data_IF_342856858325
#
_entry.id   IF_342856858325
#
_cell.length_a   1.000
_cell.length_b   1.000
_cell.length_c   1.000
_cell.angle_alpha   90.00
_cell.angle_beta   90.00
_cell.angle_gamma   90.00
#
_symmetry.space_group_name_H-M   'P 1'
#
loop_
_entity.id
_entity.type
_entity.pdbx_description
1 polymer ?
#
# COMPACT_ATOMS: atom_id res chain seq x y z
N UNK A 1 16.06 28.86 11.99
CA UNK A 1 15.37 28.16 12.22
C UNK A 1 14.41 27.55 11.57
N UNK A 2 14.44 26.19 11.06
CA UNK A 2 14.32 25.55 9.79
C UNK A 2 12.56 24.91 10.24
N UNK A 3 11.68 25.23 9.75
CA UNK A 3 10.46 25.08 9.85
C UNK A 3 9.73 23.47 9.74
N UNK A 4 9.82 22.80 10.92
CA UNK A 4 9.37 21.35 10.62
C UNK A 4 7.36 21.58 11.00
N UNK A 5 6.84 22.23 10.77
CA UNK A 5 5.61 22.94 10.88
C UNK A 5 4.84 22.14 10.06
N UNK A 6 5.29 21.96 8.70
CA UNK A 6 3.95 21.04 7.64
C UNK A 6 4.75 20.11 6.99
N UNK A 7 5.25 19.11 6.91
CA UNK A 7 5.40 18.04 6.25
C UNK A 7 4.99 18.49 4.46
N UNK A 8 5.46 19.02 3.86
CA UNK A 8 4.83 19.75 3.00
C UNK A 8 5.26 18.28 1.65
N UNK A 9 4.65 17.95 0.46
CA UNK A 9 5.07 17.59 -0.42
C UNK A 9 6.36 17.57 -1.27
N UNK A 10 6.68 19.07 -1.09
CA UNK A 10 8.20 19.07 -1.12
C UNK A 10 9.47 18.41 -0.02
N UNK A 11 9.05 18.50 1.31
CA UNK A 11 9.94 17.72 1.90
C UNK A 11 9.67 15.84 1.86
N UNK A 12 8.46 15.66 1.69
CA UNK A 12 8.15 14.03 1.44
C UNK A 12 8.96 14.00 0.01
N UNK A 13 8.80 14.82 -1.05
CA UNK A 13 9.32 14.41 -2.30
C UNK A 13 11.20 14.14 -1.83
N UNK A 14 11.58 15.52 -0.99
CA UNK A 14 13.26 14.86 -0.86
C UNK A 14 13.36 13.84 -0.34
N UNK A 15 12.40 13.35 0.75
CA UNK A 15 12.58 12.10 1.17
C UNK A 15 12.38 10.79 0.60
N UNK A 16 11.95 10.59 -0.35
CA UNK A 16 11.04 9.90 -1.31
C UNK A 16 12.62 9.64 -2.21
N UNK A 17 13.14 10.89 -3.00
CA UNK A 17 14.23 11.21 -4.04
C UNK A 17 15.51 10.53 -2.80
N UNK A 18 15.59 10.48 -1.86
CA UNK A 18 17.00 10.11 -0.94
C UNK A 18 16.69 8.32 -0.93
N UNK A 19 15.41 8.03 -0.55
CA UNK A 19 14.94 6.60 -0.64
C UNK A 19 15.49 5.80 -1.59
N UNK A 20 14.46 6.75 -2.89
CA UNK A 20 15.44 5.96 -4.36
C UNK A 20 16.47 5.67 -4.58
N UNK A 21 17.47 6.75 -4.47
CA UNK A 21 18.86 6.51 -4.58
C UNK A 21 19.88 5.37 -3.25
N UNK A 22 18.86 5.33 -2.92
CA UNK A 22 19.15 4.06 -1.73
C UNK A 22 18.49 2.59 -2.32
N UNK A 23 17.13 2.45 -2.51
CA UNK A 23 16.71 1.47 -3.12
C UNK A 23 16.49 1.26 -4.36
N UNK A 24 16.67 2.13 -5.35
CA UNK A 24 16.45 2.58 -6.39
C UNK A 24 14.56 2.71 -6.73
N UNK A 25 14.71 2.99 -8.25
CA UNK A 25 13.41 3.72 -8.38
C UNK A 25 12.70 2.26 -9.04
N UNK A 26 13.33 1.42 -9.38
CA UNK A 26 12.49 -0.03 -9.88
C UNK A 26 11.82 -0.73 -8.53
N UNK A 27 12.45 -0.48 -7.43
CA UNK A 27 12.04 -1.22 -6.51
C UNK A 27 10.74 -0.94 -5.80
N UNK A 28 10.61 0.51 -5.92
CA UNK A 28 9.17 1.06 -5.79
C UNK A 28 7.66 0.36 -6.18
N UNK A 29 7.80 0.15 -7.55
CA UNK A 29 6.34 -0.49 -8.49
C UNK A 29 6.81 -2.26 -7.71
N UNK A 30 7.85 -2.64 -7.21
CA UNK A 30 7.53 -4.16 -7.38
C UNK A 30 7.24 -4.57 -5.68
N UNK A 31 7.35 -3.63 -5.12
CA UNK A 31 6.81 -3.74 -3.79
C UNK A 31 5.36 -2.90 -3.56
N UNK A 32 5.14 -2.43 -4.59
CA UNK A 32 3.57 -2.48 -4.75
C UNK A 32 3.33 -3.29 -5.38
N UNK A 33 3.67 -3.71 -6.32
CA UNK A 33 2.82 -5.03 -6.77
C UNK A 33 2.52 -6.00 -5.84
N UNK A 34 3.47 -6.55 -5.00
CA UNK A 34 3.47 -7.75 -3.80
C UNK A 34 2.85 -7.41 -2.49
N UNK A 35 2.65 -6.05 -2.49
CA UNK A 35 1.91 -5.18 -1.38
C UNK A 35 0.27 -5.30 -1.75
N UNK A 36 -0.15 -4.89 -3.09
CA UNK A 36 -0.95 -4.79 -3.66
C UNK A 36 -1.84 -6.17 -3.79
N UNK A 37 -0.91 -7.01 -4.46
CA UNK A 37 -1.64 -8.68 -4.24
C UNK A 37 -2.13 -8.90 -2.70
N UNK A 38 -1.31 -8.50 -2.05
CA UNK A 38 -1.12 -9.11 -0.24
C UNK A 38 -2.30 -8.15 -0.01
N UNK A 39 -3.12 -7.13 -0.15
CA UNK A 39 -4.00 -6.19 0.16
C UNK A 39 -4.89 -6.85 -0.35
N UNK A 40 -4.92 -7.28 -2.18
CA UNK A 40 -6.06 -7.53 -2.67
C UNK A 40 -7.03 -8.65 -2.24
N UNK A 41 -5.50 -9.95 -2.15
CA UNK A 41 -6.48 -11.08 -1.11
C UNK A 41 -6.66 -10.90 0.01
N UNK A 42 -6.39 -10.19 1.31
CA UNK A 42 -6.78 -9.75 2.45
C UNK A 42 -8.07 -9.08 2.54
N UNK A 43 -8.22 -8.20 1.52
CA UNK A 43 -9.82 -7.69 1.01
C UNK A 43 -10.89 -8.94 0.73
N UNK A 44 -10.28 -9.46 -0.05
CA UNK A 44 -10.53 -10.19 -0.82
C UNK A 44 -11.70 -11.69 0.38
N UNK A 45 -10.58 -11.94 1.11
CA UNK A 45 -10.91 -13.10 2.76
C UNK A 45 -12.10 -12.27 3.46
N UNK A 46 -11.53 -11.14 4.01
CA UNK A 46 -12.17 -10.27 4.72
C UNK A 46 -13.36 -10.15 4.40
N UNK A 47 -13.85 -9.85 3.34
CA UNK A 47 -15.19 -9.72 2.65
C UNK A 47 -15.90 -11.29 2.46
N UNK A 48 -14.99 -12.30 2.20
CA UNK A 48 -15.37 -13.35 1.83
C UNK A 48 -16.10 -13.87 3.30
N UNK A 49 -15.23 -14.09 4.19
CA UNK A 49 -16.09 -13.84 5.77
C UNK A 49 -17.13 -13.24 6.43
N UNK A 50 -17.50 -11.67 5.71
CA UNK A 50 -18.31 -10.67 5.85
C UNK A 50 -19.84 -10.78 4.74
N UNK A 51 -19.27 -11.94 4.31
CA UNK A 51 -20.83 -12.22 3.22
C UNK A 51 -21.27 -13.88 3.13
N UNK A 52 -20.49 -14.19 4.38
CA UNK A 52 -20.58 -15.96 4.75
C UNK A 52 -21.79 -16.20 5.49
N UNK A 53 -22.95 -15.51 5.46
CA UNK A 53 -24.07 -15.74 5.86
C UNK A 53 -25.07 -15.82 4.93
N UNK A 54 -24.76 -16.40 3.81
CA UNK A 54 -25.56 -16.16 2.64
C UNK A 54 -25.03 -17.24 1.25
N UNK A 55 -24.06 -18.16 1.76
CA UNK A 55 -23.70 -19.02 0.02
C UNK A 55 -24.17 -20.69 0.84
N UNK A 56 -25.33 -21.05 1.52
CA UNK A 56 -25.39 -22.33 1.71
C UNK A 56 -27.21 -22.56 0.41
N UNK A 57 -27.18 -22.65 -0.57
CA UNK A 57 -28.55 -23.27 -1.58
C UNK A 57 -28.12 -23.42 -2.53
N UNK A 58 -28.35 -24.66 -2.95
CA UNK A 58 -28.11 -25.28 -4.17
C UNK A 58 -26.95 -25.65 -4.89
N UNK A 59 -26.47 -26.50 -5.01
CA UNK A 59 -26.94 -27.80 -5.58
C UNK A 59 -26.47 -29.14 -4.70
#
# INVERSE_FOLDING_TARGET
>A
MFGIHKIGLGELILILAIALVVFGPSKLPEIGKSMGQAIKEFRSSVNKDSSAEGQNKGE
#
